data_IF_454817857701
#
_entry.id   IF_454817857701
#
_cell.length_a   1.000
_cell.length_b   1.000
_cell.length_c   1.000
_cell.angle_alpha   90.00
_cell.angle_beta   90.00
_cell.angle_gamma   90.00
#
_symmetry.space_group_name_H-M   'P 1'
#
loop_
_entity.id
_entity.type
_entity.pdbx_description
1 polymer ?
#
# COMPACT_ATOMS: atom_id res chain seq x y z
N UNK A 1 -37.57 -21.33 -37.52
CA UNK A 1 -36.81 -20.64 -38.54
C UNK A 1 -35.82 -21.68 -38.96
N UNK A 2 -36.35 -22.43 -40.11
CA UNK A 2 -35.34 -23.22 -40.27
C UNK A 2 -34.61 -22.82 -41.64
N UNK A 3 -33.21 -22.52 -41.42
CA UNK A 3 -32.03 -21.39 -42.30
C UNK A 3 -31.21 -22.48 -42.75
N UNK A 4 -31.66 -23.14 -43.75
CA UNK A 4 -30.90 -24.28 -44.39
C UNK A 4 -29.36 -24.54 -43.75
N UNK A 5 -29.16 -25.73 -43.44
CA UNK A 5 -27.85 -26.72 -43.45
C UNK A 5 -27.07 -26.44 -44.78
N UNK A 6 -26.84 -24.54 -44.97
CA UNK A 6 -25.86 -24.77 -46.24
C UNK A 6 -24.23 -25.16 -45.92
N UNK A 7 -23.84 -25.69 -45.98
CA UNK A 7 -22.07 -25.76 -45.75
C UNK A 7 -21.53 -24.61 -46.68
N UNK A 8 -21.71 -23.72 -45.98
CA UNK A 8 -20.72 -22.53 -46.67
C UNK A 8 -19.26 -22.76 -46.12
N UNK A 9 -18.55 -22.77 -47.26
CA UNK A 9 -17.43 -23.29 -47.07
C UNK A 9 -16.68 -22.16 -46.02
N UNK A 10 -15.66 -22.81 -45.16
CA UNK A 10 -14.93 -21.85 -44.12
C UNK A 10 -14.54 -20.55 -44.79
N UNK A 11 -13.65 -20.66 -45.98
CA UNK A 11 -13.16 -19.78 -46.76
C UNK A 11 -14.17 -18.83 -47.21
N UNK A 12 -15.28 -18.68 -47.46
CA UNK A 12 -16.14 -17.54 -47.70
C UNK A 12 -16.59 -17.16 -46.40
N UNK A 13 -16.81 -17.76 -45.63
CA UNK A 13 -17.24 -16.92 -44.16
C UNK A 13 -15.75 -16.26 -43.45
N UNK A 14 -14.48 -16.54 -43.90
CA UNK A 14 -13.79 -15.95 -43.89
C UNK A 14 -13.62 -14.87 -44.53
N UNK A 15 -13.74 -14.55 -45.78
CA UNK A 15 -13.58 -13.91 -46.61
C UNK A 15 -14.53 -12.67 -46.31
N UNK A 16 -15.81 -12.88 -45.73
CA UNK A 16 -17.06 -12.47 -45.49
C UNK A 16 -16.85 -11.13 -43.84
N UNK A 17 -16.20 -12.37 -42.93
CA UNK A 17 -15.82 -11.47 -42.16
C UNK A 17 -14.58 -10.55 -42.42
N UNK A 18 -13.38 -10.49 -42.99
CA UNK A 18 -12.35 -9.93 -42.96
C UNK A 18 -13.13 -8.76 -43.98
N UNK A 19 -14.24 -8.73 -44.44
CA UNK A 19 -14.94 -7.47 -45.35
C UNK A 19 -15.56 -6.42 -43.92
N UNK A 20 -16.37 -7.39 -43.00
CA UNK A 20 -17.18 -6.71 -42.05
C UNK A 20 -15.93 -6.33 -41.07
N UNK A 21 -14.87 -6.79 -40.92
CA UNK A 21 -13.28 -6.11 -39.63
C UNK A 21 -13.26 -4.84 -40.48
N UNK A 22 -13.09 -4.95 -41.48
CA UNK A 22 -12.23 -3.96 -42.67
C UNK A 22 -13.86 -2.64 -42.69
N UNK A 23 -14.90 -3.03 -42.65
CA UNK A 23 -15.78 -1.91 -42.57
C UNK A 23 -16.19 -1.04 -41.03
N UNK A 24 -15.30 -1.62 -40.50
CA UNK A 24 -14.95 -1.41 -38.93
C UNK A 24 -14.97 -2.14 -37.52
N UNK A 25 -13.76 -1.94 -37.02
CA UNK A 25 -13.48 -3.24 -36.05
C UNK A 25 -14.81 -2.98 -34.74
N UNK A 26 -15.55 -2.52 -34.68
CA UNK A 26 -16.94 -2.25 -33.62
C UNK A 26 -18.23 -2.98 -33.72
N UNK A 27 -18.60 -2.99 -34.85
CA UNK A 27 -19.50 -3.64 -35.74
C UNK A 27 -19.20 -5.29 -35.82
N UNK A 28 -17.75 -5.66 -36.42
CA UNK A 28 -17.50 -6.88 -36.15
C UNK A 28 -17.19 -7.32 -35.05
N UNK A 29 -17.04 -6.63 -33.64
CA UNK A 29 -17.30 -7.19 -32.29
C UNK A 29 -18.46 -7.74 -32.03
N UNK A 30 -19.21 -6.53 -32.45
CA UNK A 30 -20.81 -6.59 -31.74
C UNK A 30 -21.44 -8.29 -32.53
N UNK A 31 -20.66 -8.35 -33.84
CA UNK A 31 -21.73 -9.95 -34.75
C UNK A 31 -20.86 -11.14 -34.01
N UNK A 32 -19.54 -10.85 -33.25
CA UNK A 32 -19.05 -12.46 -32.69
C UNK A 32 -19.98 -12.71 -32.06
N UNK A 33 -20.92 -12.52 -31.51
CA UNK A 33 -21.71 -13.12 -30.15
C UNK A 33 -23.21 -14.02 -31.36
N UNK A 34 -23.53 -13.23 -32.69
CA UNK A 34 -24.63 -13.44 -33.21
C UNK A 34 -25.66 -15.51 -33.76
N UNK A 35 -23.66 -15.91 -33.54
CA UNK A 35 -24.19 -17.36 -34.39
C UNK A 35 -24.03 -18.85 -33.68
N UNK A 36 -24.94 -19.14 -33.04
CA UNK A 36 -24.72 -20.12 -32.11
C UNK A 36 -24.17 -20.66 -32.47
N UNK A 37 -23.73 -21.70 -33.57
CA UNK A 37 -23.41 -23.06 -34.17
C UNK A 37 -22.23 -22.76 -34.36
N UNK A 38 -21.61 -21.70 -34.88
CA UNK A 38 -19.92 -21.00 -35.14
C UNK A 38 -19.45 -20.46 -34.38
N UNK A 39 -20.14 -20.25 -33.21
CA UNK A 39 -19.68 -18.65 -31.74
C UNK A 39 -18.07 -18.75 -32.05
N UNK A 40 -17.43 -20.38 -31.91
CA UNK A 40 -16.07 -20.14 -31.45
C UNK A 40 -15.41 -20.17 -32.93
N UNK A 41 -15.37 -20.30 -34.13
CA UNK A 41 -15.22 -20.32 -35.19
C UNK A 41 -14.87 -18.66 -35.86
N UNK A 42 -16.39 -17.71 -35.89
CA UNK A 42 -16.54 -16.47 -35.85
C UNK A 42 -15.75 -15.81 -35.13
N UNK A 43 -15.79 -15.95 -34.08
CA UNK A 43 -15.13 -15.14 -32.73
C UNK A 43 -13.74 -15.53 -33.11
N UNK A 44 -13.03 -16.39 -33.45
CA UNK A 44 -11.65 -16.52 -33.65
C UNK A 44 -10.84 -15.52 -34.58
N UNK A 45 -12.05 -15.72 -35.65
CA UNK A 45 -11.47 -15.10 -37.30
C UNK A 45 -11.66 -13.40 -37.16
N UNK A 46 -13.02 -13.15 -36.73
CA UNK A 46 -12.77 -11.69 -36.51
C UNK A 46 -11.54 -10.83 -35.26
N UNK A 47 -11.56 -11.68 -34.07
CA UNK A 47 -10.41 -11.82 -33.24
C UNK A 47 -9.21 -11.57 -33.82
N UNK A 48 -8.98 -12.32 -34.75
CA UNK A 48 -8.08 -12.55 -36.07
C UNK A 48 -7.48 -11.50 -37.18
N UNK A 49 -8.37 -11.15 -37.61
CA UNK A 49 -8.59 -10.07 -38.50
C UNK A 49 -8.19 -8.56 -37.86
N UNK A 50 -8.99 -8.31 -36.42
CA UNK A 50 -8.83 -7.20 -35.91
C UNK A 50 -7.24 -7.23 -35.75
N UNK A 51 -6.51 -8.16 -35.05
CA UNK A 51 -5.38 -7.70 -34.28
C UNK A 51 -4.09 -8.23 -35.70
N UNK A 52 -4.77 -8.92 -36.64
CA UNK A 52 -3.80 -9.08 -38.09
C UNK A 52 -3.84 -7.63 -39.16
N UNK A 53 -4.94 -7.19 -39.48
CA UNK A 53 -5.00 -6.29 -40.40
C UNK A 53 -5.14 -5.04 -39.84
N UNK A 54 -5.92 -4.23 -38.50
CA UNK A 54 -6.40 -2.74 -38.40
C UNK A 54 -5.34 -2.10 -37.92
N UNK A 55 -5.16 -1.02 -38.01
CA UNK A 55 -4.59 -0.10 -37.45
C UNK A 55 -4.57 0.14 -36.55
N UNK A 56 -3.41 1.08 -35.75
CA UNK A 56 -4.02 1.57 -34.61
C UNK A 56 -4.78 3.05 -35.02
N UNK A 57 -4.75 3.65 -35.20
CA UNK A 57 -5.84 4.67 -35.87
C UNK A 57 -7.04 3.89 -35.64
N UNK A 58 -7.52 3.25 -36.33
CA UNK A 58 -9.01 2.61 -35.82
C UNK A 58 -9.09 2.00 -34.61
N UNK A 59 -7.80 1.26 -34.34
CA UNK A 59 -8.47 0.53 -32.82
C UNK A 59 -8.10 1.77 -31.79
N UNK A 60 -7.74 2.86 -31.66
CA UNK A 60 -7.28 3.58 -30.62
C UNK A 60 -8.88 4.30 -30.43
N UNK A 61 -9.66 4.42 -31.49
CA UNK A 61 -10.83 4.60 -31.78
C UNK A 61 -12.08 3.69 -30.55
N UNK A 62 -11.73 2.50 -30.24
CA UNK A 62 -12.17 1.29 -29.92
C UNK A 62 -11.79 0.49 -28.23
N UNK A 63 -11.61 1.75 -27.86
CA UNK A 63 -10.82 1.49 -26.23
C UNK A 63 -11.61 -0.06 -25.31
N UNK A 64 -12.20 -0.23 -25.75
CA UNK A 64 -13.34 -1.19 -24.77
C UNK A 64 -12.47 -3.03 -25.52
N UNK A 65 -12.34 -2.45 -26.92
CA UNK A 65 -12.22 -4.02 -27.81
C UNK A 65 -10.67 -4.10 -27.64
N UNK A 66 -9.85 -2.98 -27.18
CA UNK A 66 -8.29 -3.07 -26.93
C UNK A 66 -8.08 -3.44 -25.41
N UNK A 67 -8.84 -3.06 -24.81
CA UNK A 67 -8.89 -3.88 -23.20
C UNK A 67 -8.71 -5.37 -22.97
N UNK A 68 -9.35 -5.84 -24.17
CA UNK A 68 -9.58 -7.51 -24.48
C UNK A 68 -8.48 -7.91 -25.46
N UNK A 69 -8.29 -7.16 -26.17
CA UNK A 69 -7.63 -7.50 -27.26
C UNK A 69 -5.91 -7.31 -27.29
N UNK A 70 -5.47 -6.56 -26.08
CA UNK A 70 -4.23 -6.03 -26.04
C UNK A 70 -3.24 -6.81 -26.01
N UNK A 71 -3.15 -8.32 -25.36
CA UNK A 71 -2.57 -9.38 -25.34
C UNK A 71 -2.32 -10.12 -26.69
N UNK A 72 -3.24 -10.47 -27.46
CA UNK A 72 -3.00 -10.80 -28.67
C UNK A 72 -2.61 -10.10 -29.86
N UNK A 73 -3.09 -8.71 -29.91
CA UNK A 73 -2.70 -7.43 -30.16
C UNK A 73 -1.31 -7.57 -30.68
N UNK A 74 -0.49 -7.22 -29.25
CA UNK A 74 1.02 -7.62 -28.23
C UNK A 74 1.82 -8.33 -29.34
N UNK A 75 1.11 -9.39 -29.26
CA UNK A 75 1.64 -10.71 -29.73
C UNK A 75 1.50 -10.54 -31.09
N UNK A 76 1.19 -10.46 -32.02
CA UNK A 76 0.86 -10.31 -33.15
C UNK A 76 1.63 -9.19 -33.81
N UNK A 77 1.64 -8.33 -33.11
CA UNK A 77 3.34 -6.88 -33.63
C UNK A 77 4.31 -7.12 -33.53
N UNK A 78 4.34 -8.42 -31.94
CA UNK A 78 5.71 -8.45 -31.92
C UNK A 78 6.26 -9.48 -33.29
N UNK A 79 5.71 -10.09 -33.76
CA UNK A 79 6.21 -10.73 -34.96
C UNK A 79 5.94 -9.58 -36.42
N UNK A 80 4.89 -9.40 -36.33
CA UNK A 80 4.93 -8.13 -37.87
C UNK A 80 4.46 -7.09 -36.89
N UNK A 81 5.53 -5.80 -37.07
CA UNK A 81 5.50 -4.41 -36.57
C UNK A 81 4.05 -3.52 -37.20
N UNK A 82 3.82 -3.13 -38.71
CA UNK A 82 3.12 -2.57 -39.15
C UNK A 82 3.54 -1.47 -39.29
N UNK A 83 2.33 -0.49 -38.34
CA UNK A 83 2.35 0.49 -37.68
C UNK A 83 2.76 1.15 -36.70
N UNK A 84 3.32 0.03 -35.42
CA UNK A 84 3.68 0.34 -34.11
C UNK A 84 5.00 0.69 -34.23
N UNK A 85 5.62 1.61 -33.22
CA UNK A 85 7.30 1.81 -32.91
C UNK A 85 7.61 0.15 -32.74
N UNK A 86 9.06 0.14 -33.11
CA UNK A 86 9.64 -1.67 -32.81
C UNK A 86 10.20 -1.68 -31.71
N UNK A 87 9.84 -0.74 -30.72
CA UNK A 87 10.91 -1.27 -29.45
C UNK A 87 10.77 -1.95 -28.72
N UNK A 88 9.61 -1.75 -28.67
CA UNK A 88 8.32 -2.84 -27.69
C UNK A 88 8.37 -4.41 -28.57
N UNK A 89 8.23 -4.38 -29.49
CA UNK A 89 8.34 -5.72 -30.37
C UNK A 89 9.54 -6.03 -30.34
N UNK A 90 10.77 -5.47 -30.22
CA UNK A 90 12.22 -5.51 -30.26
C UNK A 90 12.21 -6.78 -29.20
N UNK A 91 12.13 -5.91 -27.98
CA UNK A 91 12.29 -6.20 -26.78
C UNK A 91 11.51 -7.62 -26.25
N UNK A 92 10.27 -8.15 -26.74
CA UNK A 92 9.78 -8.86 -26.45
C UNK A 92 10.38 -10.31 -27.39
N UNK A 93 10.73 -10.06 -28.67
CA UNK A 93 11.15 -11.17 -29.22
C UNK A 93 12.99 -11.66 -28.69
N UNK A 94 13.34 -10.47 -27.96
CA UNK A 94 14.47 -10.75 -27.08
C UNK A 94 14.45 -11.75 -25.84
N UNK A 95 13.43 -11.47 -25.47
CA UNK A 95 13.06 -11.85 -24.30
C UNK A 95 12.11 -13.38 -23.97
N UNK A 96 11.76 -13.35 -25.71
CA UNK A 96 10.91 -15.04 -26.31
C UNK A 96 12.24 -16.09 -26.73
N UNK A 97 13.33 -15.07 -27.25
CA UNK A 97 14.57 -16.21 -27.59
C UNK A 97 15.36 -16.23 -26.27
N UNK A 98 15.38 -15.74 -25.54
CA UNK A 98 15.94 -16.15 -23.87
C UNK A 98 15.07 -16.97 -23.29
N UNK A 99 14.00 -17.01 -23.03
CA UNK A 99 13.41 -18.07 -22.70
C UNK A 99 13.14 -19.45 -23.95
N UNK A 100 13.40 -19.31 -25.20
CA UNK A 100 13.06 -20.36 -25.45
C UNK A 100 14.72 -21.54 -25.46
N UNK A 101 15.25 -20.45 -25.29
CA UNK A 101 17.13 -21.14 -25.20
C UNK A 101 17.12 -21.39 -23.42
N UNK A 102 16.50 -20.90 -22.54
CA UNK A 102 16.43 -21.06 -21.16
C UNK A 102 15.65 -22.66 -20.96
N UNK A 103 14.43 -22.51 -21.82
CA UNK A 103 13.81 -24.05 -21.47
C UNK A 103 13.61 -24.92 -22.30
N UNK A 104 14.53 -24.86 -23.60
CA UNK A 104 14.40 -25.83 -24.65
C UNK A 104 13.35 -25.83 -25.81
N UNK A 105 12.70 -24.76 -25.93
CA UNK A 105 11.38 -24.71 -26.92
C UNK A 105 12.17 -24.97 -28.29
N UNK A 106 11.64 -26.01 -28.72
CA UNK A 106 12.27 -26.16 -30.61
C UNK A 106 11.57 -25.88 -31.02
N UNK A 107 10.01 -26.40 -31.10
CA UNK A 107 8.63 -26.37 -31.72
C UNK A 107 8.18 -25.33 -32.02
N UNK A 108 8.07 -24.65 -33.11
CA UNK A 108 7.15 -23.32 -32.99
C UNK A 108 6.12 -23.31 -32.57
N UNK A 109 5.42 -24.25 -32.18
CA UNK A 109 3.44 -24.09 -31.68
C UNK A 109 4.31 -23.63 -29.75
N UNK A 110 4.99 -24.20 -29.52
CA UNK A 110 5.37 -24.03 -27.89
C UNK A 110 5.85 -22.78 -28.00
N UNK A 111 7.00 -22.44 -29.03
CA UNK A 111 7.40 -20.98 -29.17
C UNK A 111 6.06 -19.88 -29.09
N UNK A 112 5.10 -20.16 -30.20
CA UNK A 112 3.92 -19.56 -30.21
C UNK A 112 2.89 -19.22 -28.89
N UNK A 113 2.77 -19.76 -27.82
CA UNK A 113 2.22 -20.53 -26.83
C UNK A 113 3.04 -19.44 -25.95
N UNK A 114 4.29 -20.08 -25.73
CA UNK A 114 5.23 -19.14 -24.94
C UNK A 114 5.37 -17.64 -25.28
N UNK A 115 4.99 -16.93 -26.53
CA UNK A 115 4.94 -15.94 -26.97
C UNK A 115 3.45 -15.15 -26.49
N UNK A 116 2.01 -15.81 -26.73
CA UNK A 116 0.62 -15.46 -25.99
C UNK A 116 0.96 -15.32 -24.46
N UNK A 117 1.51 -16.19 -23.85
CA UNK A 117 1.34 -16.20 -21.92
C UNK A 117 2.46 -15.38 -21.80
N UNK A 118 3.58 -14.58 -22.67
CA UNK A 118 4.58 -13.53 -22.43
C UNK A 118 3.70 -11.79 -22.62
N UNK A 119 3.18 -12.17 -23.73
CA UNK A 119 2.59 -10.65 -24.30
C UNK A 119 0.98 -10.44 -23.50
N UNK A 120 0.67 -11.41 -22.95
CA UNK A 120 -0.62 -11.65 -21.87
C UNK A 120 -0.44 -11.17 -20.45
N UNK A 121 1.09 -11.85 -20.12
CA UNK A 121 1.33 -11.80 -18.74
C UNK A 121 1.66 -10.24 -18.63
N UNK A 122 2.51 -9.50 -19.73
CA UNK A 122 2.92 -8.10 -20.30
C UNK A 122 1.80 -7.11 -19.88
N UNK A 123 0.56 -7.56 -20.62
CA UNK A 123 -0.30 -6.66 -20.15
C UNK A 123 -1.26 -6.63 -19.55
N UNK A 124 -1.25 -7.66 -18.50
CA UNK A 124 -1.88 -7.81 -17.38
C UNK A 124 -1.19 -6.84 -16.43
N UNK A 125 0.32 -6.69 -16.40
CA UNK A 125 1.12 -6.19 -15.70
C UNK A 125 1.49 -4.50 -15.53
N UNK A 126 1.14 -4.14 -17.05
CA UNK A 126 1.40 -3.00 -17.70
C UNK A 126 0.19 -2.19 -17.92
N UNK A 127 -0.96 -3.09 -18.06
CA UNK A 127 -2.30 -2.57 -17.78
C UNK A 127 -2.24 -2.01 -19.77
N UNK A 128 -3.14 -2.72 -20.18
CA UNK A 128 -3.39 -2.20 -21.34
C UNK A 128 -3.27 -0.81 -22.86
N UNK A 129 -3.90 0.02 -21.63
CA UNK A 129 -3.83 1.59 -22.07
C UNK A 129 -1.98 1.62 -21.90
N UNK A 130 -1.40 1.23 -20.83
CA UNK A 130 0.28 2.29 -20.94
C UNK A 130 0.86 1.12 -22.13
N UNK A 131 0.47 -0.32 -22.88
CA UNK A 131 1.35 -0.92 -23.74
C UNK A 131 0.91 -0.05 -25.03
N UNK A 132 -0.68 0.26 -25.21
CA UNK A 132 -1.12 0.94 -26.16
C UNK A 132 -0.26 2.25 -26.74
N UNK A 133 -0.23 2.75 -25.23
CA UNK A 133 0.72 4.05 -25.63
C UNK A 133 2.32 3.63 -25.47
N UNK A 134 3.05 2.93 -25.50
CA UNK A 134 3.88 2.40 -25.92
C UNK A 134 4.29 1.66 -27.15
N UNK A 135 3.60 0.89 -27.44
CA UNK A 135 3.22 0.58 -29.27
C UNK A 135 2.52 1.72 -29.86
N UNK A 136 2.05 3.01 -29.47
CA UNK A 136 1.33 3.68 -30.38
C UNK A 136 1.61 5.12 -30.12
N UNK A 137 3.11 5.33 -29.72
CA UNK A 137 3.82 6.51 -29.41
C UNK A 137 4.51 7.33 -30.29
N UNK A 138 4.42 8.32 -30.89
CA UNK A 138 4.59 9.08 -31.98
C UNK A 138 4.35 10.44 -31.22
N UNK A 139 3.71 10.37 -29.94
CA UNK A 139 3.40 11.80 -29.36
C UNK A 139 4.49 11.90 -28.36
N UNK A 140 5.32 12.72 -29.07
CA UNK A 140 7.25 12.84 -28.62
C UNK A 140 6.41 14.35 -27.95
N UNK A 141 5.77 14.75 -28.28
CA UNK A 141 5.36 16.63 -27.68
C UNK A 141 4.68 16.76 -26.71
N UNK A 142 3.56 16.18 -26.12
CA UNK A 142 2.25 16.51 -25.29
C UNK A 142 2.86 15.73 -24.14
N UNK A 143 3.55 14.74 -23.40
CA UNK A 143 3.75 14.53 -22.45
C UNK A 143 5.06 14.58 -22.48
N UNK A 144 5.92 15.50 -22.41
CA UNK A 144 7.62 16.18 -22.32
C UNK A 144 8.47 15.32 -21.57
N UNK A 145 8.21 14.35 -21.00
CA UNK A 145 9.19 13.41 -20.06
C UNK A 145 9.11 11.96 -19.86
N UNK A 146 7.97 11.19 -20.87
CA UNK A 146 7.97 9.56 -20.46
C UNK A 146 8.37 9.30 -21.81
N UNK A 147 9.43 10.09 -23.28
CA UNK A 147 10.09 9.59 -24.02
C UNK A 147 11.15 8.42 -23.10
N UNK A 148 10.77 7.48 -22.87
CA UNK A 148 11.17 6.08 -22.14
C UNK A 148 13.03 6.19 -23.13
N UNK A 149 13.82 6.63 -22.97
CA UNK A 149 14.89 6.43 -23.30
C UNK A 149 15.62 4.72 -23.06
N UNK A 150 14.94 4.23 -21.85
CA UNK A 150 14.55 3.06 -21.14
C UNK A 150 14.41 2.12 -22.67
N UNK A 151 13.28 1.78 -23.71
CA UNK A 151 13.36 1.25 -24.51
C UNK A 151 13.82 1.41 -25.58
N UNK A 152 14.66 2.23 -25.85
CA UNK A 152 15.66 2.68 -26.86
C UNK A 152 17.19 2.03 -26.69
N UNK A 153 17.57 2.55 -25.63
CA UNK A 153 19.17 2.45 -24.90
C UNK A 153 19.16 0.93 -24.94
N UNK A 154 20.04 0.18 -25.35
CA UNK A 154 20.26 -1.19 -25.33
C UNK A 154 19.59 -2.06 -26.33
N UNK A 155 18.84 -1.86 -27.59
CA UNK A 155 18.97 -2.94 -28.84
C UNK A 155 20.27 -3.34 -29.21
N UNK A 156 21.09 -2.88 -29.46
CA UNK A 156 22.67 -3.23 -29.41
C UNK A 156 22.89 -4.20 -28.68
N UNK A 157 23.02 -5.60 -29.37
CA UNK A 157 22.95 -7.13 -29.21
C UNK A 157 23.23 -7.28 -27.85
N UNK A 158 22.92 -6.95 -26.46
CA UNK A 158 22.61 -7.33 -24.82
C UNK A 158 21.20 -7.33 -24.92
N UNK A 159 20.64 -8.33 -24.59
CA UNK A 159 19.64 -8.35 -23.79
C UNK A 159 19.59 -7.95 -22.45
N UNK A 160 19.28 -6.67 -21.95
CA UNK A 160 19.21 -6.09 -20.53
C UNK A 160 18.91 -7.31 -19.05
N UNK A 161 19.63 -7.50 -18.20
CA UNK A 161 19.47 -8.57 -17.30
C UNK A 161 17.66 -8.28 -16.27
N UNK A 162 17.32 -6.79 -16.56
CA UNK A 162 16.45 -6.53 -16.21
C UNK A 162 15.04 -7.55 -17.20
N UNK A 163 15.43 -7.69 -18.66
CA UNK A 163 14.52 -8.48 -19.44
C UNK A 163 14.44 -9.88 -19.14
N UNK A 164 15.81 -10.14 -18.44
CA UNK A 164 16.12 -11.97 -18.33
C UNK A 164 14.76 -12.10 -17.30
N UNK A 165 15.35 -11.47 -16.24
CA UNK A 165 14.19 -11.62 -15.05
C UNK A 165 12.74 -11.57 -15.05
N UNK A 166 12.49 -10.35 -15.96
CA UNK A 166 11.05 -10.13 -16.40
C UNK A 166 10.29 -11.21 -17.34
N UNK A 167 11.37 -11.62 -18.46
CA UNK A 167 10.76 -13.16 -19.25
C UNK A 167 10.62 -14.03 -18.51
N UNK A 168 11.15 -14.17 -17.63
CA UNK A 168 10.99 -15.37 -16.08
C UNK A 168 10.01 -15.25 -15.67
N UNK A 169 9.46 -13.84 -14.34
CA UNK A 169 8.49 -13.78 -14.02
C UNK A 169 6.96 -14.26 -14.93
N UNK A 170 6.84 -13.22 -15.83
CA UNK A 170 5.97 -12.70 -16.93
C UNK A 170 5.50 -14.59 -17.24
N UNK A 171 7.00 -15.74 -17.56
CA UNK A 171 6.32 -16.83 -17.89
C UNK A 171 6.13 -17.66 -16.95
N UNK A 172 5.60 -16.93 -15.30
CA UNK A 172 5.94 -17.86 -14.41
C UNK A 172 6.84 -19.20 -14.23
N UNK A 173 8.93 -18.45 -14.68
CA UNK A 173 9.01 -19.99 -14.97
C UNK A 173 9.82 -19.28 -13.01
N UNK A 174 9.77 -20.05 -12.08
CA UNK A 174 10.11 -19.55 -10.87
C UNK A 174 11.75 -19.89 -10.87
N UNK A 175 12.04 -21.42 -10.88
CA UNK A 175 13.72 -21.28 -11.01
C UNK A 175 14.42 -20.52 -11.70
N UNK A 176 13.87 -20.11 -13.18
CA UNK A 176 14.23 -19.10 -13.57
C UNK A 176 14.91 -17.70 -13.45
N UNK A 177 13.62 -17.15 -12.10
CA UNK A 177 13.49 -16.34 -11.16
C UNK A 177 14.44 -16.01 -9.80
N UNK A 178 14.34 -17.40 -9.75
CA UNK A 178 15.76 -17.60 -8.71
C UNK A 178 17.13 -17.48 -9.12
N UNK A 179 17.25 -18.15 -10.65
CA UNK A 179 18.66 -17.86 -10.98
C UNK A 179 19.05 -16.02 -11.29
N UNK A 180 17.83 -15.26 -12.16
CA UNK A 180 18.02 -13.92 -12.17
C UNK A 180 17.98 -13.08 -11.30
N UNK A 181 17.30 -13.11 -10.23
CA UNK A 181 17.57 -12.29 -9.13
C UNK A 181 18.31 -11.97 -8.41
N UNK A 182 19.64 -13.04 -8.18
CA UNK A 182 20.87 -12.36 -7.49
C UNK A 182 21.80 -11.21 -8.79
N UNK A 183 21.00 -11.67 -10.12
CA UNK A 183 22.06 -11.25 -11.30
C UNK A 183 21.63 -9.48 -11.39
N UNK A 184 20.65 -9.34 -10.90
CA UNK A 184 19.59 -8.06 -10.68
C UNK A 184 19.37 -7.01 -9.69
N UNK A 185 20.18 -7.26 -8.85
CA UNK A 185 20.50 -7.05 -7.55
C UNK A 185 20.55 -5.56 -7.75
N UNK A 186 21.08 -4.65 -8.18
CA UNK A 186 21.68 -3.49 -8.77
C UNK A 186 20.98 -3.11 -9.97
N UNK A 187 19.90 -3.36 -10.19
CA UNK A 187 19.32 -2.98 -11.78
C UNK A 187 18.17 -2.33 -11.33
N UNK A 188 18.12 -0.62 -11.60
CA UNK A 188 16.73 0.10 -11.21
C UNK A 188 15.93 -0.47 -12.30
N UNK A 189 14.51 -0.85 -12.12
CA UNK A 189 13.39 -1.72 -12.56
C UNK A 189 12.76 -0.03 -13.71
N UNK A 190 12.75 -0.17 -14.31
CA UNK A 190 12.08 1.21 -15.33
C UNK A 190 10.92 0.76 -15.57
N UNK A 191 9.78 1.41 -15.78
CA UNK A 191 8.32 1.19 -16.39
C UNK A 191 7.76 0.63 -15.02
N UNK A 192 7.68 0.68 -13.88
CA UNK A 192 7.10 -0.43 -12.98
C UNK A 192 6.79 -1.35 -12.88
N UNK A 193 7.90 -1.99 -13.22
CA UNK A 193 7.96 -3.55 -13.29
C UNK A 193 9.06 -3.98 -12.04
N UNK A 194 8.84 -3.64 -11.18
CA UNK A 194 9.74 -4.41 -9.60
C UNK A 194 9.12 -5.05 -9.46
N UNK A 195 10.09 -6.18 -9.32
CA UNK A 195 9.40 -7.62 -9.04
C UNK A 195 8.85 -7.92 -8.01
N UNK A 196 8.70 -7.64 -6.58
CA UNK A 196 7.90 -7.44 -5.64
C UNK A 196 6.86 -7.10 -5.75
N UNK A 197 6.78 -5.98 -6.20
CA UNK A 197 5.47 -5.04 -6.17
C UNK A 197 4.39 -6.08 -7.46
N UNK A 198 5.20 -6.63 -8.66
CA UNK A 198 4.52 -7.11 -9.56
C UNK A 198 3.73 -8.91 -8.79
N UNK A 199 4.65 -9.38 -7.89
CA UNK A 199 3.94 -10.61 -7.30
C UNK A 199 3.16 -9.91 -6.43
N UNK A 200 3.04 -9.30 -5.85
CA UNK A 200 1.51 -8.72 -4.58
C UNK A 200 0.93 -8.28 -5.89
N UNK A 201 0.93 -7.49 -7.00
CA UNK A 201 -0.58 -7.62 -7.74
C UNK A 201 -0.96 -8.47 -8.46
N UNK A 202 -0.07 -9.71 -9.04
CA UNK A 202 -0.84 -10.53 -9.73
C UNK A 202 -1.59 -11.63 -8.17
N UNK A 203 -1.20 -11.72 -7.42
CA UNK A 203 -1.86 -12.35 -5.99
C UNK A 203 -0.59 -13.88 -6.35
N UNK A 204 0.34 -13.53 -6.84
CA UNK A 204 1.11 -14.86 -7.15
C UNK A 204 2.15 -15.58 -6.01
N UNK A 205 1.77 -16.31 -5.15
CA UNK A 205 2.39 -16.67 -4.05
C UNK A 205 3.75 -17.32 -4.12
N UNK A 206 4.14 -18.13 -5.22
CA UNK A 206 4.77 -19.00 -5.61
C UNK A 206 5.98 -18.08 -6.34
N UNK A 207 5.53 -16.74 -6.63
CA UNK A 207 6.63 -15.80 -7.46
C UNK A 207 7.03 -14.62 -6.35
N UNK A 208 6.16 -14.89 -5.68
CA UNK A 208 6.74 -13.50 -4.16
C UNK A 208 7.71 -14.60 -3.33
N UNK A 209 7.30 -15.79 -3.42
CA UNK A 209 8.42 -16.48 -2.13
C UNK A 209 10.07 -17.00 -2.80
N UNK A 210 9.66 -16.96 -4.68
CA UNK A 210 10.63 -17.15 -5.42
C UNK A 210 11.71 -15.92 -5.20
N UNK A 211 11.15 -14.99 -5.09
CA UNK A 211 12.42 -13.68 -5.19
C UNK A 211 12.37 -13.52 -3.64
N UNK A 212 11.98 -13.68 -2.73
CA UNK A 212 11.89 -13.45 -1.81
C UNK A 212 13.53 -13.99 -0.98
N UNK A 213 13.36 -15.87 -1.41
CA UNK A 213 13.86 -16.69 -1.16
C UNK A 213 15.27 -16.31 -2.25
N UNK A 214 15.76 -15.85 -3.22
CA UNK A 214 16.74 -15.75 -4.39
C UNK A 214 17.10 -14.22 -3.56
N UNK A 215 16.56 -12.94 -2.73
CA UNK A 215 16.54 -12.19 -2.18
C UNK A 215 17.78 -12.31 -0.93
N UNK A 216 17.23 -13.27 -0.36
CA UNK A 216 18.16 -13.73 0.75
C UNK A 216 19.09 -14.68 0.80
N UNK A 217 19.13 -15.65 -0.13
CA UNK A 217 20.10 -15.95 -0.98
C UNK A 217 21.40 -15.25 -1.43
N UNK A 218 21.07 -13.71 -1.89
CA UNK A 218 21.92 -12.93 -2.73
C UNK A 218 22.83 -13.17 -1.46
N UNK A 219 22.94 -13.24 -0.04
CA UNK A 219 24.17 -13.30 0.78
C UNK A 219 24.47 -12.24 1.25
N UNK A 220 24.52 -11.37 0.53
CA UNK A 220 25.05 -9.82 1.03
C UNK A 220 24.11 -8.85 0.45
N UNK A 221 23.24 -8.83 0.37
CA UNK A 221 21.93 -8.27 -0.45
C UNK A 221 22.09 -6.58 0.27
N UNK A 222 22.63 -5.78 -0.63
CA UNK A 222 22.72 -4.06 0.61
C UNK A 222 21.07 -3.74 0.25
N UNK A 223 21.17 -3.24 1.69
CA UNK A 223 19.45 -2.55 1.22
C UNK A 223 18.67 -1.75 0.04
N UNK A 224 20.03 -1.53 -0.72
CA UNK A 224 19.78 -1.00 -2.30
C UNK A 224 19.10 -2.23 -2.88
N UNK A 225 19.04 -3.66 -2.84
CA UNK A 225 18.65 -4.75 -3.82
C UNK A 225 17.42 -4.18 -2.94
N UNK A 226 16.72 -4.55 -1.93
CA UNK A 226 15.30 -4.49 -1.65
C UNK A 226 14.81 -2.93 -2.21
N UNK A 227 15.07 -1.89 -1.78
CA UNK A 227 14.84 -0.60 -2.27
C UNK A 227 14.75 -0.90 -4.02
N UNK A 228 15.43 -1.47 -4.71
CA UNK A 228 15.24 -1.48 -6.22
C UNK A 228 14.36 -2.15 -6.75
N UNK A 229 14.12 -3.42 -6.03
CA UNK A 229 12.79 -4.52 -6.29
C UNK A 229 11.26 -3.92 -5.57
N UNK A 230 11.80 -2.18 -5.02
CA UNK A 230 10.77 -1.22 -4.17
C UNK A 230 9.95 -2.38 -3.47
N UNK A 231 10.39 -3.06 -2.69
CA UNK A 231 9.57 -3.99 -1.64
C UNK A 231 9.09 -3.22 -0.57
N UNK A 232 9.37 -1.33 -0.24
CA UNK A 232 8.27 -1.05 0.23
C UNK A 232 6.88 -0.60 -0.08
N UNK A 233 7.17 -0.38 -1.69
CA UNK A 233 5.48 -0.30 -2.29
C UNK A 233 5.19 -1.58 -2.22
N UNK A 234 5.42 -2.65 -2.63
CA UNK A 234 4.92 -3.81 -2.42
C UNK A 234 4.06 -3.85 -1.40
N UNK A 235 5.05 -3.77 0.19
CA UNK A 235 4.43 -3.88 1.36
C UNK A 235 3.21 -2.94 1.18
N UNK A 236 3.13 -1.95 1.11
CA UNK A 236 2.15 -0.74 0.75
C UNK A 236 0.97 -1.53 0.33
N UNK A 237 1.55 -2.23 -1.54
CA UNK A 237 0.04 -2.56 -2.04
C UNK A 237 -0.29 -4.02 -1.48
N UNK A 238 0.34 -4.33 -0.58
CA UNK A 238 0.11 -5.65 0.21
C UNK A 238 -0.90 -5.32 1.04
N UNK A 239 -0.71 -4.62 2.09
CA UNK A 239 -1.38 -4.00 3.13
C UNK A 239 -2.64 -3.26 2.55
N UNK A 240 -2.63 -2.45 1.52
CA UNK A 240 -4.16 -1.90 0.22
C UNK A 240 -4.84 -2.98 -0.05
N UNK A 241 -4.30 -3.94 -0.92
CA UNK A 241 -5.27 -5.30 -0.83
C UNK A 241 -5.34 -6.11 0.47
N UNK A 242 -4.94 -5.92 1.58
CA UNK A 242 -5.32 -6.89 2.69
C UNK A 242 -4.83 -8.12 2.53
N UNK A 243 -3.73 -8.31 1.64
CA UNK A 243 -3.32 -9.59 2.03
C UNK A 243 -1.69 -9.59 2.95
N UNK A 244 -2.46 -9.96 4.34
CA UNK A 244 -1.84 -9.84 4.95
C UNK A 244 -0.38 -11.23 5.11
N UNK A 245 -0.60 -12.18 4.47
CA UNK A 245 0.92 -13.30 4.23
C UNK A 245 1.42 -12.53 3.71
N UNK A 246 1.37 -11.86 2.46
CA UNK A 246 2.14 -11.03 1.45
C UNK A 246 2.93 -9.85 2.50
N UNK A 247 2.26 -8.71 2.79
CA UNK A 247 2.41 -7.98 3.89
C UNK A 247 3.60 -8.46 4.71
N UNK A 248 3.47 -9.24 5.55
CA UNK A 248 4.44 -10.23 6.38
C UNK A 248 5.19 -10.33 5.99
N UNK A 249 5.65 -11.59 5.04
CA UNK A 249 6.59 -11.86 4.45
C UNK A 249 7.59 -10.82 3.66
N UNK A 250 6.84 -9.60 3.29
CA UNK A 250 7.72 -8.95 2.69
C UNK A 250 8.25 -7.46 4.04
N UNK A 251 7.56 -7.77 5.02
CA UNK A 251 8.08 -6.40 6.46
C UNK A 251 9.38 -7.31 6.97
N UNK A 252 8.83 -8.57 6.74
CA UNK A 252 10.05 -9.10 7.36
C UNK A 252 11.48 -9.52 6.89
N UNK A 253 11.15 -9.38 5.51
CA UNK A 253 12.30 -9.17 4.39
C UNK A 253 12.94 -7.74 4.42
N UNK A 254 12.17 -6.77 4.57
CA UNK A 254 12.35 -5.98 5.00
C UNK A 254 13.44 -5.62 6.03
N UNK A 255 13.04 -5.80 7.26
CA UNK A 255 13.77 -6.22 8.69
C UNK A 255 14.91 -7.02 8.27
N UNK A 256 14.79 -7.56 8.15
CA UNK A 256 16.07 -8.68 7.79
C UNK A 256 17.38 -8.01 7.00
N UNK A 257 16.77 -7.61 5.91
CA UNK A 257 17.76 -6.48 5.21
C UNK A 257 18.03 -5.17 5.68
N UNK A 258 17.96 -4.59 6.34
CA UNK A 258 18.17 -3.36 7.28
C UNK A 258 17.98 -1.70 6.68
N UNK A 259 17.22 -2.20 5.71
CA UNK A 259 16.98 -1.20 5.62
C UNK A 259 15.62 0.36 6.13
N UNK A 260 16.19 1.31 6.04
CA UNK A 260 15.48 2.59 7.09
C UNK A 260 14.08 2.75 5.57
N UNK A 261 13.24 2.92 6.38
CA UNK A 261 12.20 3.74 5.77
C UNK A 261 11.70 5.00 6.33
N UNK A 262 11.38 5.48 5.35
CA UNK A 262 10.79 6.98 5.92
C UNK A 262 9.91 6.87 6.95
N UNK A 263 9.49 7.96 7.67
CA UNK A 263 8.61 7.87 8.48
C UNK A 263 7.11 8.28 8.18
N UNK A 264 7.06 8.61 6.83
CA UNK A 264 5.47 8.71 6.65
C UNK A 264 5.26 7.27 6.05
N UNK A 265 6.49 6.58 5.34
CA UNK A 265 5.89 4.95 4.67
C UNK A 265 5.80 4.13 6.06
N UNK A 266 6.33 3.91 7.34
CA UNK A 266 6.41 3.23 8.70
C UNK A 266 4.61 3.62 9.20
N UNK A 267 4.88 5.35 9.02
CA UNK A 267 3.15 5.79 9.83
C UNK A 267 2.11 5.27 8.81
N UNK A 268 2.20 5.32 7.33
CA UNK A 268 0.80 4.43 6.56
C UNK A 268 0.82 3.81 6.42
N UNK A 269 1.99 2.73 6.55
CA UNK A 269 1.57 0.94 6.83
C UNK A 269 1.11 0.86 8.19
N UNK A 270 1.37 1.34 9.49
CA UNK A 270 0.80 1.49 10.97
C UNK A 270 -0.59 1.91 10.36
N UNK A 271 -0.83 2.59 9.79
CA UNK A 271 -2.46 3.34 9.56
C UNK A 271 -3.37 1.90 9.28
N UNK A 272 -2.63 1.63 8.06
CA UNK A 272 -3.52 0.44 7.56
C UNK A 272 -3.77 -0.51 7.93
N UNK A 273 -2.30 -1.11 8.64
CA UNK A 273 -2.32 -2.95 9.47
C UNK A 273 -3.55 -2.54 11.15
N UNK A 274 -3.87 -1.41 11.75
CA UNK A 274 -4.20 -1.09 12.62
C UNK A 274 -5.78 -0.74 11.95
N UNK A 275 -6.07 -0.44 11.15
CA UNK A 275 -7.48 -0.53 10.19
C UNK A 275 -7.92 -1.80 9.69
N UNK A 276 -6.89 -2.73 9.52
CA UNK A 276 -7.39 -4.28 9.37
C UNK A 276 -7.11 -4.81 10.72
N UNK A 277 -6.57 -4.65 11.92
CA UNK A 277 -7.20 -4.85 12.94
C UNK A 277 -6.43 -6.33 13.49
N UNK A 278 -5.06 -6.13 12.71
CA UNK A 278 -4.04 -7.36 13.22
C UNK A 278 -3.10 -7.14 13.88
N UNK A 279 -2.42 -7.90 15.18
CA UNK A 279 -1.45 -6.91 15.77
C UNK A 279 -0.46 -7.63 15.63
N UNK A 280 -0.48 -9.14 14.84
CA UNK A 280 0.92 -9.42 14.61
C UNK A 280 1.66 -8.35 13.25
N UNK A 281 0.68 -7.89 12.34
CA UNK A 281 1.17 -6.49 11.24
C UNK A 281 1.61 -5.26 11.76
N UNK A 282 1.11 -5.42 13.11
CA UNK A 282 0.92 -3.59 13.66
C UNK A 282 2.57 -4.32 14.57
N UNK A 283 2.93 -5.19 14.82
CA UNK A 283 4.20 -5.79 15.60
C UNK A 283 5.51 -5.85 14.61
N UNK A 284 5.11 -6.42 13.46
CA UNK A 284 5.85 -6.47 12.24
C UNK A 284 6.60 -5.20 11.61
N UNK A 285 5.52 -3.87 11.40
CA UNK A 285 5.59 -2.85 11.24
C UNK A 285 6.55 -2.05 11.99
N UNK A 286 6.05 -2.10 13.53
CA UNK A 286 7.11 -1.07 14.19
C UNK A 286 8.35 -1.66 14.78
N UNK A 287 8.60 -2.67 14.38
CA UNK A 287 10.48 -3.56 14.30
C UNK A 287 10.95 -3.49 13.07
N UNK A 288 10.58 -2.54 11.88
CA UNK A 288 11.41 -1.84 10.81
C UNK A 288 11.77 -0.54 11.45
N UNK A 289 13.47 -0.45 11.07
CA UNK A 289 13.97 0.65 10.96
C UNK A 289 13.83 1.90 10.75
N UNK A 290 13.42 3.18 11.40
CA UNK A 290 13.45 4.11 11.05
C UNK A 290 14.70 4.64 11.20
N UNK A 291 14.77 5.99 10.16
CA UNK A 291 16.21 6.78 10.41
C UNK A 291 15.89 7.89 11.35
N UNK A 292 14.48 8.43 12.11
CA UNK A 292 13.70 9.27 12.72
C UNK A 292 13.64 8.61 14.22
N UNK A 293 13.54 8.65 15.31
CA UNK A 293 13.79 7.88 16.93
C UNK A 293 12.39 8.08 17.03
N UNK A 294 11.64 8.64 16.80
CA UNK A 294 10.68 9.17 16.93
C UNK A 294 9.60 7.77 15.35
N UNK A 295 9.28 7.05 15.86
CA UNK A 295 8.36 6.44 14.62
C UNK A 295 6.99 6.62 14.42
N UNK A 296 6.11 7.01 15.17
CA UNK A 296 4.83 6.86 15.43
C UNK A 296 4.14 8.42 15.78
N UNK A 297 3.75 8.92 14.59
CA UNK A 297 2.70 9.87 14.98
C UNK A 297 1.41 10.05 16.03
N UNK A 298 1.64 10.93 17.18
CA UNK A 298 0.83 10.70 18.73
C UNK A 298 -0.61 11.03 18.19
N UNK A 299 -1.11 11.25 16.82
CA UNK A 299 -2.19 11.15 16.14
C UNK A 299 -2.88 9.50 15.89
N UNK A 300 -2.08 9.04 15.67
CA UNK A 300 -2.22 7.58 15.55
C UNK A 300 -2.51 6.33 16.80
N UNK A 301 -1.94 7.20 17.75
CA UNK A 301 -2.20 6.89 19.28
C UNK A 301 -3.77 7.29 19.86
N UNK A 302 -4.34 8.20 19.37
CA UNK A 302 -5.56 8.66 19.54
C UNK A 302 -6.32 8.15 18.77
N UNK A 303 -6.04 7.98 17.90
CA UNK A 303 -7.13 6.41 16.71
C UNK A 303 -7.45 5.14 17.43
N UNK A 304 -6.14 4.67 17.75
CA UNK A 304 -6.53 3.50 18.48
C UNK A 304 -7.51 3.21 19.51
N UNK A 305 -6.78 4.34 20.49
CA UNK A 305 -7.69 4.64 21.70
C UNK A 305 -9.27 4.84 20.89
N UNK A 306 -9.44 5.52 20.25
CA UNK A 306 -11.00 5.51 20.09
C UNK A 306 -11.42 4.38 19.06
N UNK A 307 -10.90 3.56 18.68
CA UNK A 307 -10.86 2.03 17.81
C UNK A 307 -11.27 0.93 19.19
N UNK A 308 -11.08 1.61 20.67
CA UNK A 308 -10.90 0.84 21.37
C UNK A 308 -9.99 -0.41 21.42
N UNK A 309 -8.90 -0.16 20.22
CA UNK A 309 -7.94 -1.04 20.16
C UNK A 309 -6.76 -1.30 21.42
N UNK A 310 -7.02 -1.38 22.48
CA UNK A 310 -5.86 -1.31 23.47
C UNK A 310 -4.81 -2.04 23.85
N UNK A 311 -4.82 -3.16 23.04
CA UNK A 311 -3.51 -4.30 22.91
C UNK A 311 -2.75 -3.59 21.42
N UNK A 312 -3.10 -3.03 20.98
CA UNK A 312 -2.31 -2.32 19.70
C UNK A 312 -1.59 -1.30 20.26
N UNK A 313 -2.66 -0.33 21.08
CA UNK A 313 -2.08 0.92 21.93
C UNK A 313 -1.03 0.65 22.97
N UNK A 314 -1.00 -0.42 23.42
CA UNK A 314 -0.02 -0.57 24.33
C UNK A 314 1.44 -1.14 23.83
N UNK A 315 1.09 -1.73 22.70
CA UNK A 315 2.26 -2.03 21.24
C UNK A 315 3.00 -0.58 20.54
N UNK A 316 2.43 0.11 20.60
CA UNK A 316 2.39 1.67 20.32
C UNK A 316 3.66 2.47 21.36
N UNK A 317 3.52 2.05 22.85
CA UNK A 317 4.06 2.52 23.58
C UNK A 317 5.66 2.76 23.92
N UNK A 318 6.10 1.71 23.73
CA UNK A 318 7.64 1.36 22.92
C UNK A 318 8.31 2.03 22.18
N UNK A 319 7.65 2.92 21.30
CA UNK A 319 8.15 3.00 19.91
C UNK A 319 7.94 4.46 19.76
N UNK A 320 7.13 4.98 20.82
CA UNK A 320 6.89 6.64 20.86
C UNK A 320 7.03 7.46 21.84
N UNK A 321 7.73 8.44 21.71
CA UNK A 321 7.87 9.86 22.54
C UNK A 321 6.65 10.11 23.27
N UNK A 322 6.49 9.84 24.92
CA UNK A 322 5.58 10.02 25.60
C UNK A 322 4.99 11.57 26.10
N UNK A 323 6.29 12.33 25.69
CA UNK A 323 6.40 13.98 26.05
C UNK A 323 6.35 14.65 24.72
N UNK A 324 6.13 14.30 24.05
CA UNK A 324 5.62 14.90 22.48
C UNK A 324 4.17 14.82 22.24
N UNK A 325 3.53 16.06 22.34
CA UNK A 325 2.20 16.20 21.91
C UNK A 325 1.39 17.34 22.36
N UNK A 326 0.31 17.74 22.47
CA UNK A 326 -0.98 18.29 22.62
C UNK A 326 -1.59 17.93 23.53
N UNK A 327 -2.36 18.49 23.57
CA UNK A 327 -3.96 17.83 24.68
C UNK A 327 -4.69 16.70 23.95
N UNK A 328 -4.89 16.96 22.77
CA UNK A 328 -5.27 15.59 21.76
C UNK A 328 -4.31 14.66 22.00
N UNK A 329 -3.46 14.85 21.45
CA UNK A 329 -2.29 13.19 21.13
C UNK A 329 -1.59 13.30 22.16
N UNK A 330 -1.51 13.79 23.50
CA UNK A 330 -0.27 13.22 24.43
C UNK A 330 -0.50 12.03 25.01
N UNK A 331 0.30 10.76 25.29
CA UNK A 331 -0.54 9.38 25.35
C UNK A 331 -1.40 9.24 26.25
N UNK A 332 -0.72 10.24 27.37
CA UNK A 332 -1.59 10.04 29.06
C UNK A 332 -2.87 10.75 29.14
N UNK A 333 -2.76 11.92 28.40
CA UNK A 333 -4.09 12.29 28.14
C UNK A 333 -5.25 11.45 27.25
N UNK A 334 -4.67 11.36 26.34
CA UNK A 334 -5.73 10.38 25.59
C UNK A 334 -6.42 9.37 26.14
N UNK A 335 -5.25 8.59 26.50
CA UNK A 335 -5.34 7.04 27.96
C UNK A 335 -6.22 7.72 28.99
N UNK A 336 -6.25 8.91 29.59
CA UNK A 336 -7.20 9.74 30.56
C UNK A 336 -8.83 10.03 29.91
N UNK A 337 -9.01 10.40 29.13
CA UNK A 337 -9.99 10.93 28.23
C UNK A 337 -10.79 9.24 27.92
N UNK A 338 -10.06 8.24 27.25
CA UNK A 338 -10.46 6.90 27.26
C UNK A 338 -11.12 6.21 28.11
N UNK A 339 -10.58 6.82 29.75
CA UNK A 339 -11.23 5.66 30.85
C UNK A 339 -10.91 4.38 30.95
N UNK A 340 -9.80 4.28 30.16
CA UNK A 340 -9.19 2.86 30.44
C UNK A 340 -8.42 3.01 31.28
N UNK A 341 -8.65 2.34 32.25
CA UNK A 341 -7.27 2.21 33.50
C UNK A 341 -6.47 1.77 33.35
N UNK A 342 -6.91 0.43 32.44
CA UNK A 342 -5.35 -0.57 31.79
C UNK A 342 -4.02 -0.01 31.08
N UNK A 343 -4.81 0.83 30.41
CA UNK A 343 -4.20 1.54 29.59
C UNK A 343 -3.48 3.00 29.96
N UNK A 344 -4.19 3.52 31.01
CA UNK A 344 -3.34 4.70 32.03
C UNK A 344 -2.42 4.27 32.60
N UNK A 345 -2.77 2.86 33.20
CA UNK A 345 -1.56 2.29 33.96
C UNK A 345 -0.13 1.72 32.86
N UNK A 346 -0.44 1.41 31.75
CA UNK A 346 -0.08 1.26 30.86
C UNK A 346 1.30 2.34 30.49
N UNK A 347 0.29 3.46 30.03
CA UNK A 347 1.09 4.49 29.57
C UNK A 347 1.94 4.90 30.70
N UNK A 348 1.69 4.79 32.31
CA UNK A 348 2.49 5.45 33.21
C UNK A 348 3.48 4.34 33.44
N UNK A 349 3.20 3.14 33.47
CA UNK A 349 4.36 2.09 33.41
C UNK A 349 5.69 2.13 32.70
N UNK A 350 5.41 2.70 31.01
CA UNK A 350 6.13 2.67 30.31
C UNK A 350 6.82 4.31 30.29
N UNK A 351 6.73 5.19 31.51
CA UNK A 351 7.40 6.12 32.08
C UNK A 351 6.56 7.62 31.34
N UNK A 352 5.80 7.91 30.69
CA UNK A 352 4.94 9.30 30.97
C UNK A 352 4.85 9.76 32.23
N UNK A 353 5.47 11.07 31.84
CA UNK A 353 5.35 11.97 33.29
C UNK A 353 3.85 12.33 33.73
N UNK A 354 3.37 11.79 34.89
CA UNK A 354 2.10 11.67 35.33
C UNK A 354 1.20 13.52 35.70
N UNK A 355 2.46 14.12 35.59
CA UNK A 355 2.02 15.86 35.90
C UNK A 355 2.65 16.50 34.40
N UNK A 356 2.57 16.21 33.48
CA UNK A 356 3.06 16.37 32.26
C UNK A 356 1.81 17.55 31.71
N UNK A 357 2.04 18.56 31.79
CA UNK A 357 1.95 20.00 31.26
C UNK A 357 1.70 20.18 30.17
N UNK A 358 0.17 20.25 29.26
CA UNK A 358 0.21 20.68 27.91
C UNK A 358 -0.62 21.64 27.66
N UNK A 359 0.15 22.71 26.64
CA UNK A 359 -0.69 23.95 26.15
C UNK A 359 -2.25 23.44 25.73
N UNK A 360 -2.73 24.14 25.96
CA UNK A 360 -4.45 24.08 24.99
C UNK A 360 -4.39 25.34 24.09
N UNK A 361 -3.83 24.71 23.14
CA UNK A 361 -4.42 25.51 21.51
C UNK A 361 -5.83 25.81 21.74
N UNK A 362 -6.37 26.61 22.53
CA UNK A 362 -7.68 27.06 22.47
C UNK A 362 -7.49 28.03 20.59
N UNK A 363 -8.78 27.84 20.28
CA UNK A 363 -9.07 28.71 19.05
C UNK A 363 -8.68 30.08 19.25
N UNK A 364 -8.76 30.62 17.75
CA UNK A 364 -8.14 32.38 17.86
C UNK A 364 -9.12 33.13 18.82
N UNK A 365 -10.44 33.16 19.54
CA UNK A 365 -11.20 33.74 20.41
C UNK A 365 -10.41 33.65 22.01
N UNK A 366 -9.45 32.44 22.69
CA UNK A 366 -9.04 31.87 23.58
C UNK A 366 -7.80 32.88 24.34
N UNK A 367 -7.06 33.81 23.04
CA UNK A 367 -5.81 34.35 23.87
C UNK A 367 -5.64 35.01 24.91
N UNK A 368 -6.62 35.55 25.75
CA UNK A 368 -6.36 36.18 26.97
C UNK A 368 -5.83 35.07 28.56
N UNK A 369 -6.16 33.87 28.23
CA UNK A 369 -5.69 32.63 29.85
C UNK A 369 -5.22 31.46 28.93
N UNK A 370 -3.81 31.60 28.80
CA UNK A 370 -2.81 30.44 28.21
C UNK A 370 -3.09 29.46 29.72
N UNK A 371 -4.02 28.14 29.76
CA UNK A 371 -4.42 27.65 30.35
C UNK A 371 -3.41 26.60 29.90
N UNK A 372 -2.45 25.53 30.31
CA UNK A 372 -1.75 24.43 30.21
C UNK A 372 -2.99 23.61 32.01
N UNK A 373 -3.08 22.12 30.77
CA UNK A 373 -4.19 21.19 31.72
C UNK A 373 -2.93 20.08 31.77
N UNK A 374 -3.09 19.61 33.06
CA UNK A 374 -2.87 18.24 33.51
C UNK A 374 -2.99 17.04 33.30
N UNK A 375 -2.74 15.79 33.34
CA UNK A 375 -3.49 14.35 33.44
C UNK A 375 -4.70 14.63 34.36
N UNK A 376 -4.44 15.07 35.82
CA UNK A 376 -5.16 14.98 36.93
C UNK A 376 -6.60 16.10 36.34
N UNK A 377 -5.97 17.14 35.73
CA UNK A 377 -7.10 18.15 35.45
C UNK A 377 -8.43 17.67 34.64
N UNK A 378 -7.14 16.42 33.49
CA UNK A 378 -8.58 15.68 32.16
C UNK A 378 -9.04 14.75 33.21
N UNK A 379 -8.76 13.98 33.84
CA UNK A 379 -9.25 12.88 34.75
C UNK A 379 -10.33 13.85 35.89
N UNK A 380 -10.32 14.43 35.98
CA UNK A 380 -11.57 15.62 36.77
C UNK A 380 -12.94 15.54 35.63
N UNK A 381 -12.43 15.73 34.53
CA UNK A 381 -13.45 16.22 33.51
C UNK A 381 -14.46 14.64 33.21
N UNK A 382 -13.13 13.35 32.82
CA UNK A 382 -14.01 12.46 32.12
C UNK A 382 -14.35 11.44 33.40
N UNK A 383 -13.83 11.34 34.74
CA UNK A 383 -14.45 10.49 35.53
C UNK A 383 -13.38 10.36 36.72
N UNK A 384 -14.21 9.90 38.11
CA UNK A 384 -13.14 9.29 39.20
C UNK A 384 -12.00 8.32 38.78
N UNK A 385 -12.44 7.27 38.32
CA UNK A 385 -11.51 5.91 38.36
C UNK A 385 -9.92 6.41 38.00
N UNK A 386 -9.86 6.80 36.87
CA UNK A 386 -8.58 7.22 35.89
C UNK A 386 -7.98 8.29 37.06
N UNK A 387 -8.98 9.49 38.06
CA UNK A 387 -7.93 10.47 38.61
C UNK A 387 -7.83 9.69 39.85
N UNK A 388 -8.37 8.34 41.07
CA UNK A 388 -7.75 7.76 41.48
C UNK A 388 -6.37 7.04 41.30
N UNK A 389 -6.34 6.42 40.15
CA UNK A 389 -4.62 5.71 40.00
C UNK A 389 -4.32 6.84 39.70
N UNK A 390 -4.37 8.53 39.11
CA UNK A 390 -3.21 9.39 38.85
C UNK A 390 -2.94 9.71 40.25
N UNK A 391 -3.87 10.02 41.12
CA UNK A 391 -3.32 10.01 42.50
C UNK A 391 -2.18 8.71 42.78
N UNK A 392 -2.75 7.74 43.02
CA UNK A 392 -1.91 6.80 43.31
C UNK A 392 -0.86 6.94 42.96
N UNK A 393 -0.28 6.97 41.88
CA UNK A 393 0.86 6.59 40.92
C UNK A 393 1.33 7.85 41.03
N UNK A 394 1.04 9.15 42.32
CA UNK A 394 1.90 10.49 42.53
C UNK A 394 1.79 11.51 41.65
N UNK A 395 0.46 11.57 41.41
CA UNK A 395 -0.20 12.92 41.11
C UNK A 395 -0.18 13.81 41.59
N UNK A 396 0.49 15.44 41.05
CA UNK A 396 0.12 16.84 42.10
C UNK A 396 -1.23 16.61 41.97
N UNK A 397 -1.86 17.27 43.24
CA UNK A 397 -3.09 17.87 43.19
C UNK A 397 -3.09 19.64 42.87
N UNK A 398 -3.85 19.68 42.11
CA UNK A 398 -3.91 20.98 41.43
C UNK A 398 -4.50 21.95 42.60
N UNK A 399 -4.22 23.04 42.86
CA UNK A 399 -5.01 24.76 43.30
C UNK A 399 -6.17 24.57 43.11
N UNK A 400 -6.85 24.58 44.74
CA UNK A 400 -7.67 24.48 44.78
C UNK A 400 -8.69 25.34 43.84
N UNK A 401 -8.69 26.41 43.29
CA UNK A 401 -9.47 27.52 42.06
C UNK A 401 -9.75 26.51 40.49
N UNK A 402 -8.61 25.74 40.72
CA UNK A 402 -8.75 24.68 39.59
C UNK A 402 -9.34 23.11 39.57
N UNK A 403 -10.33 23.40 40.96
CA UNK A 403 -10.90 22.00 41.31
C UNK A 403 -12.29 22.04 40.27
N UNK A 404 -12.91 21.09 39.71
CA UNK A 404 -14.10 20.63 39.23
C UNK A 404 -15.07 20.75 39.88
N UNK A 405 -16.22 21.36 39.73
CA UNK A 405 -17.78 21.30 40.50
C UNK A 405 -18.34 19.80 40.66
N UNK A 406 -17.57 19.11 40.19
CA UNK A 406 -18.34 17.34 40.37
C UNK A 406 -18.08 17.01 41.81
N UNK A 407 -18.97 17.18 42.54
CA UNK A 407 -18.66 16.60 43.90
C UNK A 407 -17.80 15.32 44.04
N UNK A 408 -18.04 13.94 43.86
CA UNK A 408 -17.25 12.90 43.56
C UNK A 408 -15.61 13.23 43.45
N UNK A 409 -15.45 13.91 42.28
CA UNK A 409 -13.97 14.37 42.15
C UNK A 409 -13.47 15.47 43.05
N UNK A 410 -14.49 16.59 43.57
CA UNK A 410 -14.02 16.91 44.63
C UNK A 410 -13.76 15.82 46.08
N UNK A 411 -14.45 15.53 46.42
CA UNK A 411 -14.23 14.64 47.54
C UNK A 411 -12.93 13.78 47.23
N UNK A 412 -12.46 13.09 46.17
CA UNK A 412 -11.63 12.27 46.14
C UNK A 412 -10.38 13.35 46.60
N UNK A 413 -10.12 13.97 45.49
CA UNK A 413 -8.73 14.81 46.06
C UNK A 413 -8.84 16.02 46.83
N UNK A 414 -10.30 16.45 47.59
CA UNK A 414 -9.82 16.28 49.04
C UNK A 414 -9.55 15.82 50.39
N UNK A 415 -9.74 14.78 49.96
CA UNK A 415 -9.48 13.38 50.85
C UNK A 415 -8.09 12.99 50.75
N UNK A 416 -7.71 12.75 49.40
CA UNK A 416 -5.88 13.15 49.06
C UNK A 416 -5.22 13.90 49.38
N UNK A 417 -5.91 15.21 49.64
CA UNK A 417 -4.86 16.54 49.91
C UNK A 417 -5.00 16.08 51.78
N UNK A 418 -5.93 15.60 52.29
CA UNK A 418 -5.84 15.85 53.78
C UNK A 418 -4.69 14.39 54.20
N UNK A 419 -4.84 13.59 53.32
CA UNK A 419 -3.79 12.53 53.74
C UNK A 419 -2.45 13.07 53.23
N UNK A 420 -2.07 13.57 52.35
CA UNK A 420 -0.78 14.32 52.08
C UNK A 420 -0.48 15.59 52.93
N UNK A 421 -1.22 16.23 53.23
CA UNK A 421 -0.92 18.09 53.69
C UNK A 421 -0.89 18.02 55.17
N UNK A 422 -1.31 16.97 55.97
CA UNK A 422 -1.38 16.94 57.34
C UNK A 422 -1.89 18.10 57.58
N UNK A 423 -3.29 18.13 57.98
CA UNK A 423 -4.21 18.74 58.08
C UNK A 423 -4.78 20.60 58.22
N UNK A 424 -4.37 20.92 57.29
CA UNK A 424 -5.08 22.32 56.71
C UNK A 424 -6.65 21.52 56.34
N UNK A 425 -7.80 22.63 57.36
CA UNK A 425 -8.93 22.48 57.19
C UNK A 425 -9.66 22.63 55.67
N UNK A 426 -10.07 21.36 54.80
CA UNK A 426 -10.32 22.30 53.05
C UNK A 426 -11.84 22.55 53.83
N UNK A 427 -12.14 23.20 52.96
CA UNK A 427 -13.83 23.36 52.81
C UNK A 427 -14.71 22.34 52.61
N UNK A 428 -16.03 22.18 52.77
CA UNK A 428 -16.92 21.86 52.45
C UNK A 428 -17.41 21.48 50.88
N UNK A 429 -17.40 20.59 49.79
CA UNK A 429 -18.02 20.51 48.86
C UNK A 429 -19.23 21.99 48.97
N UNK A 430 -20.50 22.39 49.35
CA UNK A 430 -21.28 23.19 49.41
C UNK A 430 -20.45 24.42 49.81
N UNK A 431 -19.62 24.62 50.44
CA UNK A 431 -18.83 25.86 50.56
C UNK A 431 -18.06 26.06 49.46
N UNK A 432 -17.31 25.70 49.34
CA UNK A 432 -16.14 25.53 47.59
C UNK A 432 -17.48 25.62 46.57
N UNK A 433 -18.35 25.18 46.93
CA UNK A 433 -19.12 25.99 45.40
C UNK A 433 -19.67 26.67 45.47
N UNK A 434 -19.77 28.00 46.72
CA UNK A 434 -20.13 29.16 47.01
C UNK A 434 -18.74 29.99 46.62
N UNK A 435 -17.55 29.65 46.93
CA UNK A 435 -16.32 30.12 46.85
C UNK A 435 -15.98 31.14 45.69
N UNK A 436 -15.53 32.26 46.02
CA UNK A 436 -14.99 32.75 45.14
C UNK A 436 -13.99 33.04 44.16
N UNK A 437 -13.05 33.02 43.29
CA UNK A 437 -11.54 32.69 43.06
C UNK A 437 -10.68 32.96 43.47
N UNK A 438 -10.94 33.86 44.16
CA UNK A 438 -9.98 34.57 45.18
C UNK A 438 -10.01 33.78 46.60
N UNK A 439 -11.15 33.77 46.85
CA UNK A 439 -10.88 32.63 48.54
C UNK A 439 -10.45 31.46 48.01
N UNK A 440 -10.55 30.47 46.67
CA UNK A 440 -9.95 29.67 46.38
C UNK A 440 -8.81 29.41 46.37
N UNK A 441 -7.69 30.70 46.25
CA UNK A 441 -6.19 31.21 46.11
C UNK A 441 -5.79 31.02 47.17
N UNK A 442 -6.31 31.46 48.35
CA UNK A 442 -5.76 31.30 49.15
C UNK A 442 -5.81 30.08 50.37
N UNK A 443 -5.75 29.28 49.76
CA UNK A 443 -6.02 27.43 50.43
C UNK A 443 -5.26 26.67 49.31
#
# INVERSE_FOLDING_TARGET
MYIFEMQVPPELVAIVLHHLVCSGPRNAWLARGTCSDYVTTFRTVIEHDIVTYQTNDVLRQSEKIMAHMMPRYLAQRSKRLLDVDSALPTRINNMMDYLCSELHIVTIDHKEACRRELCKGLVNIMGHYRVANILWDRMSGLFGGFRSTALTTGVEQNMLRQDRLMAAMVARQYHLVYAQVPQNVDVSFELGWEPLVLAVRTKDDKLLQAILEALALAGNCPSAAWANFSAAEAAGIALDKRNIAHALAIIDGIQYSGIALTETTCNRWLEVAMEIGVPCLVQATLRVRSPTHAKIKPKLFEATCKAKEYKVAVLLLDHMDLSVGGLNTLPLHVAVRAQNLDLIAAVLDAGADVNQRVYQTGGPKMQKDRKYTCPVEVAMRCGTPGLKLLLERGATIPPLRRWFKERRAYNLLRDESFVRKERKRFPSYPDFQRMTVIEADSY
#
